data_IF_245269572612
#
_entry.id   IF_245269572612
#
_cell.length_a   1.000
_cell.length_b   1.000
_cell.length_c   1.000
_cell.angle_alpha   90.00
_cell.angle_beta   90.00
_cell.angle_gamma   90.00
#
_symmetry.space_group_name_H-M   'P 1'
#
loop_
_entity.id
_entity.type
_entity.pdbx_description
1 polymer ?
#
# COMPACT_ATOMS: atom_id res chain seq x y z
N UNK A 1 -11.65 18.19 -7.60
CA UNK A 1 -10.87 16.94 -7.68
C UNK A 1 -10.63 16.18 -6.43
N UNK A 2 -11.13 14.97 -6.08
CA UNK A 2 -10.97 14.62 -4.70
C UNK A 2 -9.47 13.79 -4.97
N UNK A 3 -8.43 14.16 -4.06
CA UNK A 3 -6.81 13.65 -3.79
C UNK A 3 -6.28 12.85 -2.74
N UNK A 4 -5.91 12.04 -3.00
CA UNK A 4 -5.61 11.13 -1.94
C UNK A 4 -3.89 11.03 -2.41
N UNK A 5 -3.68 11.03 -1.19
CA UNK A 5 -2.06 11.20 -0.97
C UNK A 5 -1.39 10.23 -0.76
N UNK A 6 -0.14 9.39 -0.82
CA UNK A 6 0.49 8.40 -0.66
C UNK A 6 2.06 8.61 -0.10
N UNK A 7 1.47 8.87 1.52
CA UNK A 7 2.32 9.40 2.46
C UNK A 7 3.78 8.56 2.59
N UNK A 8 4.00 7.10 2.14
CA UNK A 8 5.09 6.07 2.36
C UNK A 8 5.69 5.95 0.98
N UNK A 9 5.04 6.52 -0.05
CA UNK A 9 5.93 6.62 -1.32
C UNK A 9 6.16 8.21 -1.64
N UNK A 10 6.18 9.43 -0.58
CA UNK A 10 6.32 10.06 -0.86
C UNK A 10 7.32 11.28 0.13
N UNK A 11 8.87 11.73 -0.08
CA UNK A 11 9.25 11.98 0.69
C UNK A 11 9.49 13.25 1.34
N UNK A 12 10.34 14.27 1.94
CA UNK A 12 10.42 15.43 3.08
C UNK A 12 11.79 15.09 3.44
N UNK A 13 12.58 16.15 4.27
CA UNK A 13 13.85 16.22 4.86
C UNK A 13 13.34 15.99 6.06
N UNK A 14 12.81 16.04 7.07
CA UNK A 14 12.41 14.60 8.10
C UNK A 14 10.98 15.08 8.72
N UNK A 15 10.57 14.57 9.61
CA UNK A 15 9.42 14.65 10.46
C UNK A 15 8.36 15.54 11.11
N UNK A 16 9.59 16.54 11.00
CA UNK A 16 8.33 17.70 11.79
C UNK A 16 8.53 18.10 10.25
N UNK A 17 8.98 18.45 9.28
CA UNK A 17 8.43 19.14 7.30
C UNK A 17 7.02 17.66 6.97
N UNK A 18 7.04 16.42 6.93
CA UNK A 18 6.69 15.52 6.93
C UNK A 18 4.84 15.97 7.65
N UNK A 19 5.23 15.65 8.83
CA UNK A 19 3.53 16.39 9.95
C UNK A 19 3.40 17.46 8.98
N UNK A 20 4.15 18.56 9.29
CA UNK A 20 3.50 20.37 8.45
C UNK A 20 2.61 19.69 7.45
N UNK A 21 3.83 19.22 6.79
CA UNK A 21 2.39 19.27 5.36
C UNK A 21 1.30 18.19 5.56
N UNK A 22 1.65 16.97 5.60
CA UNK A 22 -0.25 16.03 6.46
C UNK A 22 -1.04 17.18 6.94
N UNK A 23 -0.77 18.14 8.14
CA UNK A 23 -1.69 18.68 8.82
C UNK A 23 -2.36 19.80 7.70
N UNK A 24 -1.41 20.47 6.67
CA UNK A 24 -1.94 20.65 6.17
C UNK A 24 -2.80 20.39 4.77
N UNK A 25 -2.34 19.32 4.31
CA UNK A 25 -3.17 18.75 3.16
C UNK A 25 -4.25 17.69 3.66
N UNK A 26 -4.31 17.75 5.03
CA UNK A 26 -5.61 16.60 6.01
C UNK A 26 -6.86 17.88 6.30
N UNK A 27 -6.80 19.11 6.75
CA UNK A 27 -7.01 20.50 6.67
C UNK A 27 -8.28 20.94 5.23
N UNK A 28 -7.16 20.79 3.87
CA UNK A 28 -7.69 20.77 3.10
C UNK A 28 -8.69 20.01 2.23
N UNK A 29 -8.84 18.99 2.69
CA UNK A 29 -9.48 17.78 2.94
C UNK A 29 -9.01 16.93 2.13
N UNK A 30 -7.72 16.45 1.78
CA UNK A 30 -7.33 15.55 1.40
C UNK A 30 -7.12 14.57 2.13
N UNK A 31 -7.02 13.03 1.51
CA UNK A 31 -6.99 11.78 2.19
C UNK A 31 -5.78 11.32 2.02
N UNK A 32 -5.16 10.95 3.17
CA UNK A 32 -3.55 10.68 3.64
C UNK A 32 -3.94 9.06 3.45
N UNK A 33 -3.21 8.22 2.39
CA UNK A 33 -3.01 6.92 2.61
C UNK A 33 -1.61 6.43 2.30
N UNK A 34 -1.27 5.14 2.60
CA UNK A 34 -0.33 4.41 2.26
C UNK A 34 -0.45 3.42 0.59
N UNK A 35 0.90 3.19 0.35
CA UNK A 35 0.85 2.63 -1.18
C UNK A 35 -0.62 1.00 -1.15
N UNK A 36 -0.48 0.27 -0.01
CA UNK A 36 -0.68 -0.78 0.00
C UNK A 36 -2.48 -0.24 0.29
N UNK A 37 -2.88 0.50 0.84
CA UNK A 37 -4.38 1.00 1.34
C UNK A 37 -4.50 1.57 -0.16
N UNK A 38 -4.01 2.45 -0.88
CA UNK A 38 -4.35 2.46 -1.98
C UNK A 38 -4.26 1.32 -3.05
N UNK A 39 -3.87 0.71 -3.06
CA UNK A 39 -3.80 -0.95 -4.17
C UNK A 39 -5.03 -1.52 -3.59
N UNK A 40 -5.44 -1.90 -1.93
CA UNK A 40 -6.48 -2.65 -1.95
C UNK A 40 -7.85 -2.06 -2.34
N UNK A 41 -7.70 -0.71 -2.78
CA UNK A 41 -9.38 0.22 -2.23
C UNK A 41 -9.35 0.17 -4.14
N UNK A 42 -8.65 0.33 -4.15
CA UNK A 42 -8.34 0.08 -5.87
C UNK A 42 -9.20 -1.52 -7.00
N UNK A 43 -8.17 -2.04 -6.36
CA UNK A 43 -8.40 -3.61 -6.57
C UNK A 43 -9.72 -3.97 -6.10
N UNK A 44 -10.46 -4.00 -4.84
CA UNK A 44 -11.81 -3.91 -3.94
C UNK A 44 -11.89 -5.41 -3.68
N UNK A 45 -11.63 -6.35 -4.68
CA UNK A 45 -11.83 -7.70 -4.22
C UNK A 45 -10.94 -9.01 -4.66
N UNK A 46 -10.46 -9.54 -3.95
CA UNK A 46 -9.70 -10.71 -4.26
C UNK A 46 -9.94 -11.39 -5.81
N UNK A 47 -10.99 -11.98 -5.72
CA UNK A 47 -11.10 -12.73 -6.89
C UNK A 47 -11.33 -11.87 -8.01
N UNK A 48 -10.93 -10.75 -8.13
CA UNK A 48 -10.74 -10.31 -9.11
C UNK A 48 -9.85 -9.84 -10.28
N UNK A 49 -8.48 -10.29 -9.72
CA UNK A 49 -7.65 -11.53 -9.99
C UNK A 49 -6.33 -11.61 -8.65
N UNK A 50 -6.05 -13.00 -8.25
CA UNK A 50 -5.71 -13.13 -7.17
C UNK A 50 -4.27 -13.26 -7.69
N UNK A 51 -3.90 -13.57 -8.55
CA UNK A 51 -2.11 -13.81 -8.94
C UNK A 51 -1.72 -12.76 -9.17
N UNK A 52 -2.80 -11.95 -9.85
CA UNK A 52 -1.50 -10.34 -10.45
C UNK A 52 -1.60 -9.19 -8.85
N UNK A 53 -2.60 -10.02 -7.93
CA UNK A 53 -2.33 -8.80 -6.79
C UNK A 53 -1.67 -9.55 -5.92
N UNK A 54 -1.57 -11.24 -5.44
CA UNK A 54 -0.82 -11.47 -5.01
C UNK A 54 0.76 -11.26 -5.59
N UNK A 55 0.91 -11.20 -6.29
CA UNK A 55 2.61 -10.92 -7.43
C UNK A 55 2.79 -9.53 -7.39
N UNK A 56 2.21 -8.66 -6.80
CA UNK A 56 2.26 -7.09 -6.52
C UNK A 56 2.68 -7.12 -5.40
N UNK A 57 1.84 -7.94 -4.86
CA UNK A 57 2.23 -7.78 -3.02
C UNK A 57 3.55 -8.51 -2.59
N UNK A 58 4.07 -10.09 -3.11
CA UNK A 58 4.95 -10.42 -3.34
C UNK A 58 6.28 -9.73 -3.41
N UNK A 59 5.93 -8.84 -4.36
CA UNK A 59 7.16 -8.32 -4.97
C UNK A 59 7.78 -7.03 -3.99
N UNK A 60 6.55 -6.60 -3.54
CA UNK A 60 7.34 -5.31 -2.83
C UNK A 60 6.68 -5.23 -1.10
N UNK A 61 6.14 -6.01 -0.74
CA UNK A 61 6.21 -6.62 0.72
C UNK A 61 6.90 -7.90 1.03
N UNK A 62 8.21 -7.97 1.49
CA UNK A 62 8.85 -9.15 1.67
C UNK A 62 7.83 -9.85 3.00
N UNK A 63 7.68 -9.38 3.72
CA UNK A 63 7.09 -10.81 4.87
C UNK A 63 6.03 -11.44 3.92
N UNK A 64 5.31 -10.71 3.31
CA UNK A 64 3.83 -11.48 2.16
C UNK A 64 4.43 -12.43 1.61
N UNK A 65 5.76 -12.15 1.20
CA UNK A 65 6.70 -13.09 0.19
C UNK A 65 6.57 -14.39 0.92
N UNK A 66 7.19 -13.91 1.71
CA UNK A 66 7.79 -15.15 2.64
C UNK A 66 6.29 -16.07 3.64
N UNK A 67 5.96 -15.55 3.38
CA UNK A 67 4.10 -16.13 3.42
C UNK A 67 4.13 -17.25 2.18
N UNK A 68 3.76 -16.65 1.51
CA UNK A 68 3.53 -17.25 -0.13
C UNK A 68 4.37 -18.30 -0.05
N UNK A 69 5.61 -18.16 0.11
CA UNK A 69 6.65 -19.42 -0.40
C UNK A 69 6.46 -20.49 0.81
N UNK A 70 6.21 -20.35 2.20
CA UNK A 70 5.95 -20.88 3.39
C UNK A 70 4.75 -21.63 2.88
N UNK A 71 3.46 -21.07 2.30
CA UNK A 71 2.46 -22.19 2.51
C UNK A 71 2.27 -22.72 0.70
N UNK A 72 3.08 -22.34 0.05
CA UNK A 72 3.18 -22.96 -1.77
C UNK A 72 4.03 -24.30 -1.15
N UNK A 73 5.36 -23.97 -0.47
CA UNK A 73 6.25 -25.40 0.16
C UNK A 73 5.02 -26.66 0.58
N UNK A 74 3.95 -26.28 1.51
CA UNK A 74 3.37 -27.32 2.03
C UNK A 74 2.10 -27.25 1.43
N UNK A 75 1.29 -26.94 0.64
CA UNK A 75 0.39 -26.99 -0.58
C UNK A 75 0.81 -27.38 -1.35
N UNK A 76 1.95 -27.69 -2.45
CA UNK A 76 2.66 -28.43 -3.12
C UNK A 76 2.49 -29.85 -2.93
N UNK A 77 1.47 -30.73 -2.50
CA UNK A 77 1.15 -32.17 -2.94
C UNK A 77 1.88 -32.54 -4.14
#
# INVERSE_FOLDING_TARGET
YEVFVVTDASGTFNEVTRDAAWMRMQAAGVQLMSWFGVACELHRDWRNDIEGLGALFSNYLPNYRNLMTSYFTITKK
#
